data_IF_237715480274
#
_entry.id   IF_237715480274
#
_cell.length_a   1.000
_cell.length_b   1.000
_cell.length_c   1.000
_cell.angle_alpha   90.00
_cell.angle_beta   90.00
_cell.angle_gamma   90.00
#
_symmetry.space_group_name_H-M   'P 1'
#
loop_
_entity.id
_entity.type
_entity.pdbx_description
1 polymer ?
#
# COMPACT_ATOMS: atom_id res chain seq x y z
N UNK A 1 -2.61 15.58 18.72
CA UNK A 1 -3.06 16.25 17.94
C UNK A 1 -2.89 15.94 16.73
N UNK A 2 -3.98 15.66 15.67
CA UNK A 2 -3.60 15.01 14.21
C UNK A 2 -4.05 16.16 12.73
N UNK A 3 -3.02 16.28 12.25
CA UNK A 3 -3.76 16.74 10.94
C UNK A 3 -4.40 15.62 9.63
N UNK A 4 -5.63 15.96 9.65
CA UNK A 4 -6.35 14.97 8.60
C UNK A 4 -6.56 16.07 7.29
N UNK A 5 -6.06 15.64 6.14
CA UNK A 5 -6.23 15.73 4.61
C UNK A 5 -7.26 15.23 3.81
N UNK A 6 -7.53 16.28 3.40
CA UNK A 6 -9.11 15.54 2.79
C UNK A 6 -8.93 15.70 1.67
N UNK A 7 -9.05 15.35 0.27
CA UNK A 7 -8.97 16.04 -1.05
C UNK A 7 -10.12 16.49 -1.53
N UNK A 8 -10.86 17.57 -1.75
CA UNK A 8 -11.71 18.33 -2.04
C UNK A 8 -12.40 17.35 -3.24
N UNK A 9 -13.69 17.53 -3.58
CA UNK A 9 -14.77 17.12 -4.34
C UNK A 9 -14.08 17.93 -5.82
N UNK A 10 -13.80 16.83 -6.75
CA UNK A 10 -13.44 17.33 -8.13
C UNK A 10 -14.67 17.94 -8.65
N UNK A 11 -14.95 19.01 -9.04
CA UNK A 11 -15.98 19.59 -9.84
C UNK A 11 -16.03 19.37 -11.16
N UNK A 12 -17.18 18.75 -11.72
CA UNK A 12 -17.27 18.46 -13.38
C UNK A 12 -17.12 19.71 -14.21
N UNK A 13 -16.16 19.53 -15.04
CA UNK A 13 -16.31 20.70 -16.00
C UNK A 13 -17.80 20.45 -17.32
N UNK A 14 -18.36 19.50 -17.26
CA UNK A 14 -19.71 19.11 -17.89
C UNK A 14 -20.88 20.11 -17.58
N UNK A 15 -20.96 20.46 -16.36
CA UNK A 15 -21.85 20.54 -14.73
C UNK A 15 -20.97 22.61 -14.61
N UNK A 16 -21.02 23.33 -15.58
CA UNK A 16 -20.40 24.49 -15.56
C UNK A 16 -21.25 25.16 -16.22
N UNK A 17 -21.57 26.64 -15.78
CA UNK A 17 -21.86 27.46 -16.64
C UNK A 17 -21.01 28.77 -16.71
N UNK A 18 -20.99 29.79 -17.30
CA UNK A 18 -20.14 31.22 -17.27
C UNK A 18 -21.50 32.23 -16.92
N UNK A 19 -20.81 32.95 -16.20
CA UNK A 19 -21.68 34.64 -15.84
C UNK A 19 -21.63 35.45 -17.23
N UNK A 20 -22.66 35.95 -17.91
CA UNK A 20 -22.64 36.78 -18.81
C UNK A 20 -22.73 38.44 -18.57
N UNK A 21 -23.30 38.54 -17.28
CA UNK A 21 -22.84 39.81 -16.58
C UNK A 21 -21.62 39.67 -15.52
N UNK A 22 -20.99 41.41 -15.04
CA UNK A 22 -20.29 41.20 -14.24
C UNK A 22 -21.53 41.24 -12.43
N UNK A 23 -21.10 40.44 -11.22
CA UNK A 23 -21.58 40.09 -10.17
C UNK A 23 -20.46 41.17 -9.64
N UNK A 24 -21.05 42.22 -9.09
CA UNK A 24 -20.33 43.19 -7.86
C UNK A 24 -21.04 42.99 -6.73
N UNK A 25 -22.38 42.58 -6.60
CA UNK A 25 -22.91 42.95 -5.07
C UNK A 25 -24.32 42.15 -5.91
N UNK A 26 -24.95 41.91 -4.72
CA UNK A 26 -26.47 40.95 -5.20
C UNK A 26 -26.21 39.80 -5.03
N UNK A 27 -27.71 38.84 -5.32
CA UNK A 27 -27.97 37.52 -5.24
C UNK A 27 -28.56 36.69 -6.26
N UNK A 28 -28.78 37.68 -7.57
CA UNK A 28 -28.78 37.30 -8.53
C UNK A 28 -27.61 37.10 -9.96
N UNK A 29 -27.57 36.04 -10.55
CA UNK A 29 -26.56 35.83 -11.22
C UNK A 29 -26.84 35.40 -12.82
N UNK A 30 -26.53 36.68 -13.72
CA UNK A 30 -26.69 36.36 -15.04
C UNK A 30 -26.33 35.59 -15.68
N UNK A 31 -26.42 34.08 -16.42
CA UNK A 31 -25.57 33.75 -16.53
C UNK A 31 -26.05 32.62 -17.85
N UNK A 32 -24.64 32.02 -18.99
CA UNK A 32 -25.03 31.54 -20.35
C UNK A 32 -26.14 30.58 -20.52
N UNK A 33 -26.39 29.98 -19.14
CA UNK A 33 -27.06 28.52 -19.30
C UNK A 33 -27.18 27.90 -17.57
N UNK A 34 -28.38 27.92 -17.53
CA UNK A 34 -28.51 27.27 -16.03
C UNK A 34 -29.40 25.80 -15.84
N UNK A 35 -29.27 25.34 -17.53
CA UNK A 35 -30.57 24.01 -17.58
C UNK A 35 -29.38 22.40 -16.54
N UNK A 36 -28.37 22.55 -16.20
CA UNK A 36 -28.03 21.79 -15.45
C UNK A 36 -27.87 22.11 -13.99
N UNK A 37 -28.45 23.07 -13.53
CA UNK A 37 -28.30 23.38 -12.00
C UNK A 37 -30.44 23.26 -11.74
N UNK A 38 -30.25 23.39 -10.04
CA UNK A 38 -31.82 22.98 -9.45
C UNK A 38 -31.28 23.79 -8.32
N UNK A 39 -32.61 24.23 -7.66
CA UNK A 39 -33.07 24.73 -6.24
C UNK A 39 -31.98 24.19 -5.29
N UNK A 40 -31.90 24.64 -4.21
CA UNK A 40 -30.58 23.90 -3.26
C UNK A 40 -29.56 22.90 -3.62
N UNK A 41 -28.99 23.38 -5.22
CA UNK A 41 -27.60 22.64 -5.62
C UNK A 41 -26.60 23.66 -4.80
N UNK A 42 -25.03 24.12 -5.05
CA UNK A 42 -24.61 24.40 -4.49
C UNK A 42 -23.38 24.45 -5.63
N UNK A 43 -23.31 25.80 -5.54
CA UNK A 43 -22.25 26.42 -6.64
C UNK A 43 -20.83 27.04 -6.67
N UNK A 44 -19.65 27.31 -7.11
CA UNK A 44 -18.52 27.46 -7.08
C UNK A 44 -18.73 28.49 -7.90
N UNK A 45 -18.41 30.07 -7.62
CA UNK A 45 -18.01 30.90 -8.56
C UNK A 45 -16.69 30.92 -8.60
N UNK A 46 -15.70 31.01 -9.55
CA UNK A 46 -14.50 31.51 -10.29
C UNK A 46 -13.88 29.97 -10.23
N UNK A 47 -13.03 29.69 -10.79
CA UNK A 47 -11.62 28.70 -11.00
C UNK A 47 -11.49 27.87 -9.84
N UNK A 48 -12.10 27.02 -9.57
CA UNK A 48 -11.48 25.74 -7.94
C UNK A 48 -10.09 26.33 -7.91
N UNK A 49 -9.53 25.93 -6.41
CA UNK A 49 -8.38 26.30 -5.96
C UNK A 49 -8.15 27.72 -6.41
N UNK A 50 -8.72 28.43 -6.71
CA UNK A 50 -8.37 30.00 -6.49
C UNK A 50 -8.67 30.78 -5.25
N UNK A 51 -7.91 31.69 -5.27
CA UNK A 51 -8.22 32.27 -3.69
C UNK A 51 -9.23 33.58 -3.56
N UNK A 52 -10.06 33.37 -4.92
CA UNK A 52 -11.88 34.40 -5.57
C UNK A 52 -12.80 33.45 -4.94
N UNK A 53 -12.16 32.33 -5.51
CA UNK A 53 -13.32 30.97 -5.51
C UNK A 53 -14.60 31.19 -4.34
N UNK A 54 -15.57 30.66 -4.24
CA UNK A 54 -16.41 31.22 -3.33
C UNK A 54 -17.83 30.60 -3.54
N UNK A 55 -18.10 29.39 -2.53
CA UNK A 55 -19.30 28.53 -2.34
C UNK A 55 -20.44 29.10 -2.05
N UNK A 56 -21.45 28.76 -3.24
CA UNK A 56 -22.99 29.51 -2.66
C UNK A 56 -24.15 28.38 -3.06
N UNK A 57 -24.91 28.39 -2.05
CA UNK A 57 -26.46 27.67 -2.50
C UNK A 57 -27.28 28.12 -3.39
N UNK A 58 -27.64 27.61 -4.35
CA UNK A 58 -28.73 27.85 -5.20
C UNK A 58 -29.95 27.92 -4.71
N UNK A 59 -30.75 29.11 -4.58
CA UNK A 59 -31.70 29.10 -4.00
C UNK A 59 -33.19 28.94 -5.17
N UNK A 60 -32.86 29.68 -5.98
CA UNK A 60 -34.15 29.33 -7.11
C UNK A 60 -33.56 29.78 -8.54
N UNK A 61 -34.08 29.61 -9.35
CA UNK A 61 -33.84 29.60 -10.96
C UNK A 61 -34.89 30.31 -11.59
N UNK A 62 -34.69 31.19 -12.24
CA UNK A 62 -35.71 31.95 -13.03
C UNK A 62 -35.19 31.85 -14.99
N UNK A 63 -36.24 31.42 -15.21
CA UNK A 63 -35.68 31.63 -17.10
C UNK A 63 -34.39 30.62 -17.18
N UNK A 64 -33.84 30.62 -18.59
CA UNK A 64 -33.12 29.53 -18.48
C UNK A 64 -31.31 30.39 -18.21
N UNK A 65 -31.25 31.60 -17.66
CA UNK A 65 -30.22 32.40 -17.57
C UNK A 65 -30.00 32.97 -16.62
N UNK A 66 -31.11 32.71 -15.25
CA UNK A 66 -31.02 33.26 -14.20
C UNK A 66 -30.07 32.22 -13.19
N UNK A 67 -29.44 32.56 -11.66
CA UNK A 67 -29.39 31.79 -10.76
C UNK A 67 -29.69 32.29 -9.94
N UNK A 68 -30.65 32.45 -8.69
CA UNK A 68 -30.32 33.23 -7.48
C UNK A 68 -29.49 32.32 -6.67
N UNK A 69 -28.66 32.81 -6.01
CA UNK A 69 -28.19 32.33 -4.73
C UNK A 69 -28.41 32.80 -3.50
N UNK A 70 -28.17 31.85 -2.00
CA UNK A 70 -28.99 32.69 -0.90
C UNK A 70 -28.11 33.53 -0.55
N UNK A 71 -26.79 34.31 -0.82
CA UNK A 71 -25.84 35.01 -0.08
C UNK A 71 -25.11 35.79 -1.48
N UNK A 72 -24.97 36.71 -0.99
CA UNK A 72 -24.46 37.39 -2.31
C UNK A 72 -22.71 37.16 -2.05
N UNK A 73 -21.80 37.28 -3.13
CA UNK A 73 -20.98 37.08 -3.40
C UNK A 73 -19.86 38.33 -2.86
N UNK A 74 -18.59 37.61 -1.62
CA UNK A 74 -17.71 38.83 -1.29
C UNK A 74 -16.72 39.48 -2.13
N UNK A 75 -16.55 38.19 -3.03
CA UNK A 75 -15.96 39.12 -4.25
C UNK A 75 -16.22 39.61 -5.46
N UNK A 76 -15.79 40.52 -6.27
CA UNK A 76 -16.61 40.55 -7.80
C UNK A 76 -16.14 39.61 -8.66
N UNK A 77 -16.95 39.27 -9.16
CA UNK A 77 -17.06 37.92 -10.24
C UNK A 77 -17.00 38.61 -11.40
N UNK A 78 -16.17 38.80 -12.56
CA UNK A 78 -16.01 39.47 -13.89
C UNK A 78 -17.04 38.63 -14.76
N UNK A 79 -17.86 38.88 -15.66
CA UNK A 79 -18.14 38.42 -16.59
C UNK A 79 -17.21 37.33 -17.52
N UNK A 80 -17.57 36.17 -17.99
CA UNK A 80 -17.59 35.06 -18.55
C UNK A 80 -16.34 34.17 -16.74
N UNK A 81 -16.66 34.35 -15.68
CA UNK A 81 -16.25 33.66 -14.47
C UNK A 81 -16.80 32.17 -15.11
N UNK A 82 -16.31 30.94 -14.55
CA UNK A 82 -16.96 30.05 -14.59
C UNK A 82 -17.70 29.82 -13.16
N UNK A 83 -19.07 29.22 -13.90
CA UNK A 83 -19.93 28.97 -12.06
C UNK A 83 -20.02 27.69 -12.34
N UNK A 84 -19.53 26.52 -11.16
CA UNK A 84 -19.34 25.18 -11.53
C UNK A 84 -20.78 24.69 -10.57
N UNK A 85 -20.86 23.58 -10.74
CA UNK A 85 -22.08 23.02 -9.72
C UNK A 85 -21.29 22.04 -9.02
N UNK A 86 -21.57 21.94 -7.75
CA UNK A 86 -21.62 21.03 -6.50
C UNK A 86 -22.38 20.74 -6.14
N UNK A 87 -22.73 19.42 -5.61
CA UNK A 87 -23.72 19.06 -4.81
C UNK A 87 -23.52 18.70 -3.17
N UNK A 88 -22.48 19.55 -2.77
CA UNK A 88 -21.92 18.97 -1.24
C UNK A 88 -20.98 20.51 -1.38
N UNK A 89 -21.72 21.12 0.14
CA UNK A 89 -21.12 22.18 1.02
C UNK A 89 -20.33 21.48 2.25
N UNK A 90 -20.30 21.04 2.57
CA UNK A 90 -19.64 19.92 3.83
C UNK A 90 -19.06 18.73 3.54
N UNK A 91 -18.06 18.49 4.60
CA UNK A 91 -16.98 17.27 4.89
C UNK A 91 -17.97 16.71 6.57
N UNK A 92 -18.56 15.53 6.11
CA UNK A 92 -18.35 14.63 7.19
C UNK A 92 -17.51 13.55 7.88
N UNK A 93 -16.93 13.73 9.25
CA UNK A 93 -15.94 12.94 9.33
C UNK A 93 -16.16 12.26 11.16
N UNK A 94 -16.01 10.80 10.68
CA UNK A 94 -16.07 9.81 11.28
C UNK A 94 -14.65 9.07 11.53
N UNK A 95 -14.74 9.04 13.01
CA UNK A 95 -13.31 8.22 13.57
C UNK A 95 -13.83 6.97 14.52
N UNK A 96 -12.67 6.09 14.51
CA UNK A 96 -13.24 4.95 15.51
C UNK A 96 -11.57 4.72 16.32
N UNK A 97 -11.60 4.20 17.43
CA UNK A 97 -10.18 4.04 18.27
C UNK A 97 -9.63 2.96 18.24
N UNK A 98 -9.73 2.27 17.11
CA UNK A 98 -8.82 0.73 16.56
C UNK A 98 -9.92 -0.10 15.49
N UNK A 99 -8.66 -0.34 15.00
CA UNK A 99 -9.52 -0.97 13.70
C UNK A 99 -10.39 -2.37 13.56
N UNK A 100 -10.86 -2.48 15.33
CA UNK A 100 -12.10 -3.47 15.29
C UNK A 100 -13.55 -1.97 15.69
N UNK A 101 -13.29 -1.07 16.18
CA UNK A 101 -14.15 -0.14 16.76
C UNK A 101 -15.28 0.30 15.81
N UNK A 102 -16.44 0.78 16.28
CA UNK A 102 -17.53 1.23 15.09
C UNK A 102 -16.67 2.65 15.06
N UNK A 103 -16.98 3.11 13.67
CA UNK A 103 -16.66 4.83 13.42
C UNK A 103 -18.43 5.13 14.12
N UNK A 104 -17.45 6.59 14.58
CA UNK A 104 -18.66 7.91 14.81
C UNK A 104 -18.08 9.08 14.55
N UNK A 105 -19.54 9.56 13.96
CA UNK A 105 -19.12 10.97 13.80
C UNK A 105 -18.21 11.73 14.86
N UNK A 106 -17.70 12.88 14.36
CA UNK A 106 -16.58 13.62 15.24
C UNK A 106 -18.14 14.76 15.79
N UNK A 107 -18.08 15.02 16.67
CA UNK A 107 -19.04 16.20 17.21
C UNK A 107 -19.51 17.56 16.80
N UNK A 108 -17.76 17.86 15.74
CA UNK A 108 -17.64 18.74 15.42
C UNK A 108 -17.41 18.81 13.91
N UNK A 109 -17.98 17.60 13.27
CA UNK A 109 -17.49 17.20 11.92
C UNK A 109 -18.05 17.43 10.51
N UNK A 110 -19.05 18.23 11.12
CA UNK A 110 -19.34 19.28 9.49
C UNK A 110 -18.62 20.49 9.24
N UNK A 111 -17.23 20.66 8.54
CA UNK A 111 -17.11 21.64 8.11
C UNK A 111 -17.28 21.88 6.69
N UNK A 112 -17.26 22.90 6.25
CA UNK A 112 -17.22 23.43 5.29
C UNK A 112 -16.29 23.13 4.24
N UNK A 113 -16.42 22.32 3.16
CA UNK A 113 -15.20 21.83 2.55
C UNK A 113 -13.92 23.16 1.61
N UNK A 114 -12.94 23.47 1.86
CA UNK A 114 -11.92 24.29 1.47
C UNK A 114 -12.21 24.74 -0.45
N UNK A 115 -12.71 25.19 -0.52
CA UNK A 115 -13.12 25.66 -2.15
C UNK A 115 -11.65 26.17 -3.08
N UNK A 116 -10.85 26.99 -1.90
CA UNK A 116 -9.77 27.76 -2.28
C UNK A 116 -8.13 26.57 -2.17
N UNK A 117 -8.08 25.72 -2.08
CA UNK A 117 -7.40 24.64 -1.94
C UNK A 117 -7.58 23.07 -2.41
N UNK A 118 -7.03 22.63 -2.88
CA UNK A 118 -7.06 21.10 -3.09
C UNK A 118 -7.71 20.08 -1.92
N UNK A 119 -7.76 20.49 -0.89
CA UNK A 119 -7.56 19.69 0.33
C UNK A 119 -8.29 20.42 1.31
N UNK A 120 -9.37 20.05 1.90
CA UNK A 120 -9.42 20.38 3.19
C UNK A 120 -9.09 20.11 4.74
N UNK A 121 -8.31 20.73 5.68
CA UNK A 121 -7.50 20.27 6.63
C UNK A 121 -8.18 20.50 7.60
N UNK A 122 -8.31 19.43 8.49
CA UNK A 122 -8.76 19.02 9.94
C UNK A 122 -8.07 18.43 10.98
N UNK A 123 -8.18 19.55 12.38
CA UNK A 123 -7.05 19.02 12.83
C UNK A 123 -8.01 17.80 14.70
N UNK A 124 -7.96 17.15 14.48
CA UNK A 124 -8.08 16.17 15.71
C UNK A 124 -7.15 16.20 16.51
N UNK A 125 -7.82 17.34 18.01
CA UNK A 125 -6.69 17.68 19.06
C UNK A 125 -6.67 16.18 20.18
N UNK A 126 -7.54 15.46 19.95
CA UNK A 126 -7.71 13.88 20.48
C UNK A 126 -6.73 12.98 20.15
N UNK A 127 -6.17 13.40 18.97
CA UNK A 127 -6.18 11.87 18.10
C UNK A 127 -4.90 11.22 18.52
N UNK A 128 -4.98 10.30 18.62
CA UNK A 128 -4.00 9.13 18.71
C UNK A 128 -3.47 8.13 17.38
N UNK A 129 -2.31 8.07 17.50
CA UNK A 129 -1.44 6.61 16.61
C UNK A 129 -2.77 5.74 16.07
N UNK A 130 -3.48 5.36 17.33
CA UNK A 130 -4.45 3.59 17.09
C UNK A 130 -6.04 4.35 16.66
N UNK A 131 -6.06 5.78 16.32
CA UNK A 131 -7.19 5.88 15.62
C UNK A 131 -7.63 6.14 13.93
N UNK A 132 -8.64 5.67 13.53
CA UNK A 132 -8.32 5.77 11.90
C UNK A 132 -9.82 6.78 12.01
N UNK A 133 -9.82 7.36 10.60
CA UNK A 133 -10.58 8.23 10.23
C UNK A 133 -11.43 8.03 8.68
N UNK A 134 -12.73 7.94 8.43
CA UNK A 134 -13.06 8.43 7.46
C UNK A 134 -13.92 9.68 7.30
N UNK A 135 -14.02 9.98 6.10
CA UNK A 135 -15.38 10.71 5.43
C UNK A 135 -15.76 10.85 4.28
N UNK A 136 -16.80 11.53 4.40
CA UNK A 136 -17.88 11.75 3.14
C UNK A 136 -18.35 13.07 2.51
N UNK A 137 -18.86 13.33 1.28
CA UNK A 137 -19.03 14.99 1.59
C UNK A 137 -20.52 14.87 1.72
N UNK A 138 -21.15 15.62 2.23
CA UNK A 138 -22.56 16.14 2.73
C UNK A 138 -23.19 17.30 2.49
N UNK A 139 -24.19 17.24 1.84
CA UNK A 139 -25.11 18.59 1.13
C UNK A 139 -26.20 18.74 2.36
N UNK A 140 -26.20 20.13 3.38
CA UNK A 140 -26.88 20.37 4.09
C UNK A 140 -28.33 20.89 3.73
N UNK A 141 -28.39 20.97 2.67
CA UNK A 141 -29.99 20.93 2.20
C UNK A 141 -30.77 20.04 1.87
N UNK A 142 -30.12 18.88 1.32
CA UNK A 142 -30.93 17.70 0.88
C UNK A 142 -31.01 16.80 2.18
N UNK A 143 -29.71 16.85 3.00
CA UNK A 143 -29.29 15.89 4.04
C UNK A 143 -29.05 14.70 3.41
N UNK A 144 -28.41 14.45 1.88
CA UNK A 144 -27.35 13.71 1.19
C UNK A 144 -26.42 13.32 1.67
N UNK A 145 -25.54 12.21 1.29
CA UNK A 145 -24.42 11.96 1.77
C UNK A 145 -23.37 11.48 0.34
N UNK A 146 -22.16 11.55 0.06
CA UNK A 146 -21.60 10.60 -1.18
C UNK A 146 -20.98 9.30 -0.33
N UNK A 147 -20.73 8.78 -1.19
CA UNK A 147 -20.24 7.20 -0.28
C UNK A 147 -18.70 7.56 0.59
N UNK A 148 -18.46 7.07 1.51
CA UNK A 148 -17.28 6.86 2.40
C UNK A 148 -15.87 6.93 1.67
N UNK A 149 -15.29 7.94 2.14
CA UNK A 149 -13.84 7.64 1.63
C UNK A 149 -12.89 6.21 2.35
N UNK A 150 -11.81 5.97 1.36
CA UNK A 150 -11.06 4.92 2.02
C UNK A 150 -10.94 5.38 3.67
N UNK A 151 -10.64 4.38 4.37
CA UNK A 151 -10.17 4.65 5.88
C UNK A 151 -8.71 5.19 6.16
N UNK A 152 -8.89 6.13 6.34
CA UNK A 152 -7.25 6.77 6.99
C UNK A 152 -6.77 6.84 8.01
N UNK A 153 -5.47 6.15 8.38
CA UNK A 153 -5.30 5.69 9.58
C UNK A 153 -4.24 6.61 10.22
N UNK A 154 -4.51 6.35 11.57
CA UNK A 154 -3.89 7.42 12.55
C UNK A 154 -2.11 7.45 12.34
N UNK A 155 -1.36 6.42 12.11
CA UNK A 155 0.08 7.08 11.41
C UNK A 155 0.00 7.02 10.16
N UNK A 156 0.95 8.37 10.28
CA UNK A 156 1.48 8.29 8.82
C UNK A 156 1.95 7.08 7.95
N UNK A 157 0.77 6.72 7.05
CA UNK A 157 1.70 5.48 6.52
C UNK A 157 2.86 5.63 6.42
N UNK A 158 3.24 4.24 6.88
CA UNK A 158 4.96 3.87 6.92
C UNK A 158 5.23 3.89 5.69
N UNK A 159 6.19 4.86 4.91
CA UNK A 159 7.26 4.77 3.83
C UNK A 159 6.99 3.01 3.05
N UNK A 160 6.48 2.21 4.20
CA UNK A 160 7.13 1.11 3.07
C UNK A 160 5.52 0.80 2.78
N UNK A 161 4.48 0.92 3.20
CA UNK A 161 3.32 1.31 2.74
C UNK A 161 2.36 1.00 1.33
N UNK A 162 2.09 0.60 0.76
CA UNK A 162 1.02 -0.10 -1.06
C UNK A 162 0.17 1.57 -0.82
N UNK A 163 0.09 2.00 0.15
CA UNK A 163 -1.02 3.28 0.46
C UNK A 163 -0.12 4.55 0.10
N UNK A 164 1.07 4.51 0.89
CA UNK A 164 2.22 5.44 0.69
C UNK A 164 2.95 6.17 -0.20
N UNK A 165 3.08 4.61 -0.72
CA UNK A 165 3.89 4.28 -2.29
C UNK A 165 3.12 4.93 -3.29
N UNK A 166 1.65 4.48 -3.40
CA UNK A 166 0.67 4.74 -4.75
C UNK A 166 0.41 6.45 -4.51
N UNK A 167 0.21 6.73 -3.43
CA UNK A 167 0.17 8.07 -3.45
C UNK A 167 1.39 8.70 -3.93
N UNK A 168 2.70 8.34 -3.48
CA UNK A 168 3.90 8.93 -4.39
C UNK A 168 4.11 9.30 -5.63
N UNK A 169 3.75 7.77 -5.99
CA UNK A 169 3.56 7.54 -7.80
C UNK A 169 2.52 8.77 -8.45
N UNK A 170 1.42 8.35 -8.21
CA UNK A 170 -0.03 9.47 -8.47
C UNK A 170 1.03 11.04 -8.45
N UNK A 171 0.99 11.75 -7.18
CA UNK A 171 2.03 12.92 -6.89
C UNK A 171 3.13 13.44 -8.12
N UNK A 172 3.67 12.35 -8.25
CA UNK A 172 5.37 12.16 -9.24
C UNK A 172 4.82 12.51 -10.06
N UNK A 173 4.18 11.48 -10.68
CA UNK A 173 3.24 11.19 -12.22
C UNK A 173 2.16 12.21 -12.74
N UNK A 174 2.20 13.04 -11.78
CA UNK A 174 1.09 14.27 -11.98
C UNK A 174 -0.74 13.30 -12.67
N UNK A 175 -0.85 12.19 -11.59
CA UNK A 175 -2.03 11.21 -12.17
C UNK A 175 -2.84 11.29 -11.24
N UNK A 176 -2.89 12.40 -9.59
CA UNK A 176 -3.64 13.01 -8.75
C UNK A 176 -5.12 12.22 -8.73
N UNK A 177 -5.56 12.73 -10.38
CA UNK A 177 -7.03 12.72 -10.70
C UNK A 177 -7.83 11.06 -10.99
N UNK A 178 -6.80 9.73 -10.52
CA UNK A 178 -6.82 8.32 -11.53
C UNK A 178 -7.38 8.63 -12.73
N UNK A 179 -7.06 9.19 -13.20
CA UNK A 179 -7.42 9.42 -14.67
C UNK A 179 -6.36 8.03 -15.92
N UNK A 180 -5.41 7.90 -15.33
CA UNK A 180 -4.41 7.34 -16.74
C UNK A 180 -4.79 5.99 -16.08
N UNK A 181 -4.45 5.15 -14.69
CA UNK A 181 -4.15 4.12 -14.39
C UNK A 181 -4.68 3.79 -13.06
N UNK A 182 -4.90 2.74 -12.53
CA UNK A 182 -5.48 2.57 -11.64
C UNK A 182 -4.64 2.27 -10.31
N UNK A 183 -5.11 2.48 -9.07
CA UNK A 183 -4.27 1.52 -8.23
C UNK A 183 -3.72 0.43 -8.34
N UNK A 184 -4.94 -0.63 -8.96
CA UNK A 184 -4.26 -2.17 -9.15
C UNK A 184 -2.90 -2.52 -9.97
N UNK A 185 -3.15 -1.48 -11.28
CA UNK A 185 -2.05 -1.23 -12.02
C UNK A 185 -0.70 -1.28 -11.14
N UNK A 186 -0.59 0.10 -10.49
CA UNK A 186 0.67 0.22 -9.45
C UNK A 186 0.80 -0.06 -8.68
N UNK A 187 -0.51 -1.30 -8.17
CA UNK A 187 0.41 -2.51 -7.20
C UNK A 187 1.25 -2.98 -8.01
N UNK A 188 0.35 -4.07 -8.82
CA UNK A 188 0.79 -4.62 -9.89
C UNK A 188 2.28 -4.76 -10.50
N UNK A 189 2.84 -2.81 -10.76
CA UNK A 189 3.54 -2.42 -11.02
C UNK A 189 5.22 -2.96 -9.85
N UNK A 190 4.49 -3.08 -8.62
CA UNK A 190 5.25 -2.64 -7.45
C UNK A 190 5.36 -4.18 -7.14
N UNK A 191 4.44 -5.34 -7.59
CA UNK A 191 5.02 -6.83 -7.11
C UNK A 191 5.88 -7.09 -8.07
N UNK A 192 6.25 -6.44 -9.59
CA UNK A 192 6.96 -6.59 -10.50
C UNK A 192 8.11 -6.02 -9.70
N UNK A 193 8.59 -4.96 -9.40
CA UNK A 193 9.48 -4.47 -9.11
C UNK A 193 10.31 -5.39 -8.13
N UNK A 194 9.27 -5.81 -7.65
CA UNK A 194 9.91 -7.16 -6.17
C UNK A 194 10.77 -8.03 -6.59
N UNK A 195 9.60 -8.70 -7.79
CA UNK A 195 9.82 -9.89 -8.45
C UNK A 195 11.55 -9.77 -9.02
N UNK A 196 11.36 -8.99 -9.77
CA UNK A 196 12.88 -8.34 -10.23
C UNK A 196 14.01 -7.88 -9.34
N UNK A 197 13.78 -7.26 -8.39
CA UNK A 197 14.60 -7.49 -7.33
C UNK A 197 15.09 -8.83 -6.88
N UNK A 198 13.88 -9.59 -6.18
CA UNK A 198 14.00 -10.75 -5.70
C UNK A 198 15.01 -11.66 -7.14
N UNK A 199 14.68 -11.57 -8.14
CA UNK A 199 15.42 -12.33 -9.28
C UNK A 199 16.71 -11.90 -9.46
N UNK A 200 17.09 -10.55 -9.46
CA UNK A 200 18.43 -10.15 -9.57
C UNK A 200 19.37 -11.04 -8.00
N UNK A 201 18.90 -10.77 -6.86
CA UNK A 201 19.69 -11.76 -5.61
C UNK A 201 18.69 -12.29 -4.76
N UNK A 202 18.60 -13.96 -4.91
CA UNK A 202 17.32 -14.17 -4.06
C UNK A 202 18.05 -14.27 -2.28
N UNK A 203 19.50 -13.58 -2.58
CA UNK A 203 19.83 -13.88 -0.78
C UNK A 203 20.01 -12.43 0.30
N UNK A 204 19.73 -11.65 -0.22
CA UNK A 204 19.07 -10.45 0.30
C UNK A 204 18.96 -10.34 1.64
N UNK A 205 19.61 -10.03 2.46
CA UNK A 205 19.39 -9.72 4.37
C UNK A 205 18.38 -9.41 4.56
N UNK A 206 17.27 -8.85 4.19
CA UNK A 206 16.30 -8.78 4.75
C UNK A 206 15.21 -9.61 4.30
N UNK A 207 15.51 -10.51 3.35
CA UNK A 207 14.72 -11.97 3.05
C UNK A 207 15.59 -13.14 4.39
N UNK A 208 15.92 -12.56 4.58
CA UNK A 208 16.75 -13.56 5.66
C UNK A 208 15.80 -13.84 6.66
N UNK A 209 15.20 -15.35 7.12
CA UNK A 209 14.97 -15.99 8.17
C UNK A 209 15.43 -16.69 9.12
N UNK A 210 16.01 -16.60 10.38
CA UNK A 210 16.63 -17.50 11.44
C UNK A 210 15.39 -18.42 12.22
N UNK A 211 15.22 -19.53 11.75
CA UNK A 211 13.82 -20.15 12.60
C UNK A 211 14.26 -20.55 14.24
N UNK A 212 15.61 -20.59 14.75
CA UNK A 212 15.79 -20.65 15.85
C UNK A 212 15.76 -19.80 16.44
N UNK A 213 16.25 -18.07 15.96
CA UNK A 213 15.80 -17.28 16.94
C UNK A 213 14.59 -16.27 16.98
N UNK A 214 13.41 -16.74 15.54
CA UNK A 214 12.12 -16.86 15.33
C UNK A 214 11.86 -17.32 16.65
N UNK A 215 11.97 -18.61 16.95
CA UNK A 215 11.01 -19.86 17.75
C UNK A 215 9.80 -20.20 16.47
N UNK A 216 10.26 -19.92 15.52
CA UNK A 216 9.38 -20.72 14.41
C UNK A 216 9.49 -21.25 13.19
N UNK A 217 8.87 -22.31 12.75
CA UNK A 217 9.59 -23.13 11.35
C UNK A 217 10.21 -23.96 11.68
N UNK A 218 10.69 -24.36 13.05
CA UNK A 218 11.28 -25.59 13.38
C UNK A 218 10.68 -27.13 12.56
N UNK A 219 11.60 -27.91 12.47
CA UNK A 219 10.75 -29.46 11.97
C UNK A 219 11.39 -30.05 12.77
N UNK A 220 10.13 -31.01 13.29
CA UNK A 220 10.66 -31.99 14.70
C UNK A 220 11.14 -32.64 13.89
N UNK A 221 12.08 -33.69 14.62
CA UNK A 221 12.78 -34.58 13.86
C UNK A 221 11.99 -36.57 14.34
N UNK A 222 12.12 -37.30 13.58
CA UNK A 222 11.46 -38.18 13.87
C UNK A 222 12.46 -39.70 13.92
N UNK A 223 12.41 -40.96 14.90
CA UNK A 223 13.30 -41.87 14.90
C UNK A 223 13.31 -42.52 13.27
N UNK A 224 14.08 -43.27 12.91
CA UNK A 224 14.38 -43.61 11.50
C UNK A 224 13.53 -42.99 10.09
N UNK A 225 13.49 -41.43 10.52
CA UNK A 225 12.90 -40.95 9.57
C UNK A 225 13.93 -39.66 8.66
N UNK A 226 14.68 -40.21 7.54
CA UNK A 226 15.87 -39.35 7.09
C UNK A 226 15.04 -38.27 6.31
N UNK A 227 13.85 -38.44 5.55
CA UNK A 227 13.44 -37.06 4.55
C UNK A 227 12.10 -36.19 5.19
N UNK A 228 12.46 -34.77 5.33
CA UNK A 228 11.95 -34.02 5.58
C UNK A 228 11.09 -32.84 4.52
N UNK A 229 9.91 -32.21 4.64
CA UNK A 229 9.27 -31.57 4.12
C UNK A 229 9.59 -29.85 4.59
N UNK A 230 10.01 -29.32 3.58
CA UNK A 230 9.97 -27.94 3.77
C UNK A 230 8.84 -26.84 3.83
N UNK A 231 7.47 -27.54 3.96
CA UNK A 231 6.42 -26.60 3.36
C UNK A 231 5.79 -26.29 4.55
N UNK A 232 6.14 -26.46 6.01
CA UNK A 232 5.93 -25.50 6.97
C UNK A 232 6.67 -24.40 7.11
N UNK A 233 7.79 -24.19 5.65
CA UNK A 233 8.08 -22.81 5.75
C UNK A 233 7.30 -21.92 4.98
N UNK A 234 7.99 -20.83 5.44
CA UNK A 234 6.26 -19.43 5.17
C UNK A 234 7.12 -18.99 3.72
N UNK A 235 6.86 -19.10 2.66
CA UNK A 235 7.00 -17.98 1.51
C UNK A 235 8.60 -18.34 1.34
N UNK A 236 8.44 -19.39 1.27
CA UNK A 236 10.46 -20.46 1.05
C UNK A 236 10.91 -20.22 -0.39
N UNK A 237 11.89 -19.62 -0.22
CA UNK A 237 12.53 -19.20 -1.16
C UNK A 237 13.79 -20.05 -1.81
N UNK A 238 14.55 -19.84 -1.21
CA UNK A 238 16.24 -21.06 -1.00
C UNK A 238 16.92 -21.00 0.35
N UNK A 239 17.13 -22.23 0.68
CA UNK A 239 17.56 -22.85 2.24
C UNK A 239 19.43 -22.29 2.13
N UNK A 240 19.21 -21.66 3.69
CA UNK A 240 20.71 -20.75 3.56
C UNK A 240 21.45 -21.96 4.09
N UNK A 241 21.38 -22.45 5.52
CA UNK A 241 21.82 -23.52 6.70
C UNK A 241 19.98 -24.21 6.81
N UNK A 242 21.24 -25.64 7.61
CA UNK A 242 20.33 -25.96 8.29
C UNK A 242 20.84 -26.42 10.02
N UNK A 243 20.83 -26.68 10.78
CA UNK A 243 20.85 -26.53 11.76
C UNK A 243 19.73 -27.38 12.98
N UNK A 244 20.75 -28.22 13.61
CA UNK A 244 20.32 -29.45 14.51
C UNK A 244 20.36 -28.98 15.54
N UNK A 245 19.20 -29.53 16.41
CA UNK A 245 19.31 -29.44 18.04
C UNK A 245 18.91 -30.73 18.56
N UNK A 246 19.56 -31.02 20.16
CA UNK A 246 19.06 -32.52 20.58
C UNK A 246 19.55 -32.28 21.85
N UNK A 247 19.14 -32.76 22.76
CA UNK A 247 19.83 -32.99 24.45
C UNK A 247 20.31 -34.09 24.17
N UNK A 248 21.36 -33.68 24.83
CA UNK A 248 22.84 -34.87 24.66
C UNK A 248 22.60 -35.02 26.79
N UNK A 249 22.26 -35.86 27.43
CA UNK A 249 22.42 -36.33 28.66
C UNK A 249 22.02 -34.99 29.64
N UNK A 250 21.23 -33.75 29.02
CA UNK A 250 20.61 -32.68 29.92
C UNK A 250 21.10 -31.75 29.42
N UNK A 251 22.10 -31.34 28.42
CA UNK A 251 22.37 -30.24 27.63
C UNK A 251 22.38 -30.17 26.43
N UNK A 252 22.04 -29.38 25.74
CA UNK A 252 21.09 -28.54 24.88
C UNK A 252 22.35 -28.66 23.58
N UNK A 253 22.52 -29.43 22.47
CA UNK A 253 23.56 -29.47 21.32
C UNK A 253 23.01 -28.59 20.46
N UNK A 254 23.71 -27.69 19.70
CA UNK A 254 23.00 -26.84 18.24
C UNK A 254 24.77 -26.93 18.20
N UNK A 255 24.21 -27.80 16.82
CA UNK A 255 25.11 -27.49 15.29
C UNK A 255 24.53 -27.55 13.76
N UNK A 256 25.32 -26.95 13.04
CA UNK A 256 25.33 -27.13 11.22
C UNK A 256 25.36 -28.41 10.69
N UNK A 257 24.45 -28.35 9.84
CA UNK A 257 24.70 -29.70 8.73
C UNK A 257 25.30 -28.96 7.91
N UNK A 258 26.13 -30.00 7.25
CA UNK A 258 26.93 -29.72 6.22
C UNK A 258 25.77 -30.21 4.97
N UNK A 259 26.04 -28.94 4.04
CA UNK A 259 25.18 -29.70 2.64
C UNK A 259 25.79 -30.24 1.74
N UNK A 260 25.91 -31.12 1.12
CA UNK A 260 26.44 -32.15 0.09
C UNK A 260 25.57 -32.08 -0.71
N UNK A 261 26.29 -32.66 -2.24
CA UNK A 261 25.51 -32.68 -3.27
C UNK A 261 25.21 -34.36 -3.65
N UNK A 262 24.36 -34.57 -4.48
CA UNK A 262 23.61 -36.04 -4.18
C UNK A 262 24.55 -37.19 -4.51
N UNK A 263 25.51 -37.14 -5.23
CA UNK A 263 26.59 -38.60 -4.99
C UNK A 263 27.06 -38.75 -3.83
N UNK A 264 27.96 -37.42 -3.53
CA UNK A 264 28.52 -37.24 -2.24
C UNK A 264 27.63 -37.64 -1.24
N UNK A 265 26.44 -37.53 -1.05
CA UNK A 265 25.55 -37.41 -0.38
C UNK A 265 25.01 -39.38 -0.36
N UNK A 266 24.91 -39.55 -1.49
CA UNK A 266 24.55 -40.93 -1.91
C UNK A 266 25.37 -42.13 -1.40
N UNK A 267 26.82 -41.45 -1.47
CA UNK A 267 27.82 -42.88 -0.88
C UNK A 267 27.66 -42.57 0.80
N UNK A 268 27.51 -41.45 1.21
CA UNK A 268 27.73 -41.53 2.56
C UNK A 268 26.67 -42.26 3.57
N UNK A 269 25.01 -42.25 2.55
CA UNK A 269 24.03 -42.58 3.48
C UNK A 269 24.10 -44.37 3.32
N UNK A 270 24.75 -44.54 1.98
CA UNK A 270 25.39 -46.39 1.61
C UNK A 270 26.16 -47.00 2.64
N UNK A 271 27.33 -46.17 2.91
CA UNK A 271 28.59 -46.50 3.66
C UNK A 271 28.25 -46.31 5.57
N UNK A 272 26.13 -45.98 5.95
CA UNK A 272 26.23 -46.22 7.00
C UNK A 272 26.36 -47.09 8.41
N UNK A 273 27.36 -46.98 9.15
CA UNK A 273 27.30 -48.17 10.11
C UNK A 273 26.30 -47.97 11.52
N UNK A 274 25.25 -48.74 11.41
CA UNK A 274 24.05 -48.01 11.88
C UNK A 274 24.54 -48.40 13.85
N UNK A 275 25.92 -48.69 14.15
CA UNK A 275 25.63 -49.13 15.57
C UNK A 275 26.24 -48.04 16.62
N UNK A 276 26.59 -46.97 15.71
CA UNK A 276 27.18 -45.53 16.89
C UNK A 276 26.24 -44.09 16.85
N UNK A 277 26.24 -43.53 18.09
CA UNK A 277 25.54 -42.71 18.32
C UNK A 277 25.37 -41.76 16.93
N UNK A 278 24.32 -41.95 16.42
CA UNK A 278 23.86 -40.92 14.95
C UNK A 278 23.50 -40.13 15.24
N UNK A 279 23.88 -38.55 14.85
CA UNK A 279 23.31 -37.52 14.50
C UNK A 279 23.28 -37.31 13.53
N UNK A 280 22.54 -36.42 12.81
CA UNK A 280 22.63 -36.18 11.13
C UNK A 280 23.80 -35.32 11.27
N UNK A 281 24.38 -35.61 10.39
CA UNK A 281 26.20 -35.17 10.14
C UNK A 281 25.59 -34.08 8.74
N UNK A 282 25.04 -33.98 7.85
CA UNK A 282 25.11 -33.84 6.53
C UNK A 282 23.51 -33.94 5.98
N UNK A 283 23.15 -33.11 4.95
CA UNK A 283 22.07 -32.96 4.34
C UNK A 283 22.23 -32.90 2.70
N UNK A 284 21.28 -33.68 2.19
CA UNK A 284 20.63 -32.76 0.75
C UNK A 284 19.30 -32.35 0.42
N UNK A 285 19.08 -31.48 -0.44
CA UNK A 285 17.74 -31.08 -1.16
C UNK A 285 17.30 -31.67 -2.05
N UNK A 286 16.22 -32.08 -1.58
CA UNK A 286 15.44 -32.75 -3.01
C UNK A 286 14.56 -32.02 -3.06
N UNK A 287 14.08 -31.65 -4.75
CA UNK A 287 13.36 -30.55 -5.54
C UNK A 287 11.65 -30.65 -5.43
N UNK A 288 10.92 -29.71 -5.07
CA UNK A 288 10.11 -30.00 -5.12
C UNK A 288 9.28 -30.84 -5.67
N UNK A 289 7.55 -31.47 -5.83
CA UNK A 289 7.34 -31.99 -6.00
C UNK A 289 5.57 -31.86 -5.95
N UNK A 290 4.61 -33.12 -6.49
CA UNK A 290 3.19 -32.47 -6.66
C UNK A 290 2.74 -32.39 -5.08
N UNK A 291 3.82 -32.98 -3.87
CA UNK A 291 3.50 -33.38 -2.41
C UNK A 291 4.08 -32.41 -1.77
N UNK A 292 5.04 -31.28 -2.10
CA UNK A 292 5.87 -30.39 -1.34
C UNK A 292 6.01 -29.21 -2.62
N UNK A 293 5.87 -28.07 -2.16
CA UNK A 293 5.50 -27.33 -2.93
C UNK A 293 7.34 -26.66 -2.60
N UNK A 294 7.81 -27.00 -1.71
CA UNK A 294 8.71 -25.88 -1.42
C UNK A 294 10.14 -27.30 -1.21
N UNK A 295 9.71 -28.58 -1.45
CA UNK A 295 10.84 -29.75 -2.10
C UNK A 295 10.99 -30.09 -0.02
N UNK A 296 12.35 -30.78 -0.56
CA UNK A 296 12.53 -32.11 1.13
C UNK A 296 13.97 -31.32 1.12
N UNK A 297 14.23 -31.83 2.52
CA UNK A 297 15.85 -32.42 2.66
C UNK A 297 16.01 -33.79 2.93
N UNK A 298 16.44 -34.60 2.84
CA UNK A 298 17.22 -35.84 3.01
C UNK A 298 18.43 -35.77 4.34
N UNK A 299 18.82 -36.49 5.34
CA UNK A 299 20.12 -36.43 6.35
C UNK A 299 20.37 -37.43 6.49
N UNK A 300 21.56 -37.70 6.68
CA UNK A 300 22.21 -38.97 6.80
C UNK A 300 23.08 -38.53 7.95
N UNK A 301 23.48 -39.84 9.00
CA UNK A 301 23.44 -40.74 9.10
C UNK A 301 21.48 -40.30 9.78
N UNK A 302 20.83 -41.64 9.84
CA UNK A 302 19.37 -41.85 10.28
C UNK A 302 19.42 -41.55 11.77
N UNK A 303 18.45 -40.78 12.28
CA UNK A 303 18.44 -40.22 13.15
C UNK A 303 17.42 -41.54 14.46
N UNK A 304 18.18 -41.30 15.32
CA UNK A 304 18.11 -42.94 16.45
C UNK A 304 17.38 -42.41 17.02
N UNK A 305 16.94 -43.56 18.22
CA UNK A 305 15.75 -42.82 19.52
C UNK A 305 16.59 -41.60 20.41
N UNK A 306 18.16 -42.22 20.83
CA UNK A 306 18.92 -41.58 21.35
C UNK A 306 19.05 -40.23 20.84
N UNK A 307 18.86 -39.30 19.68
CA UNK A 307 19.66 -38.59 19.24
C UNK A 307 18.25 -37.66 18.41
N UNK A 308 16.98 -37.76 19.04
CA UNK A 308 15.99 -37.17 17.66
C UNK A 308 16.23 -35.88 18.59
N UNK A 309 15.70 -34.81 17.86
CA UNK A 309 15.69 -33.37 18.14
C UNK A 309 15.05 -32.53 17.01
N UNK A 310 15.42 -31.43 16.61
CA UNK A 310 14.44 -30.61 16.07
C UNK A 310 15.36 -29.77 15.07
N UNK A 311 15.15 -29.96 13.65
CA UNK A 311 16.15 -28.79 12.69
C UNK A 311 15.35 -27.46 12.48
N UNK A 312 16.19 -26.97 12.55
CA UNK A 312 16.20 -25.50 12.00
C UNK A 312 16.63 -24.48 11.03
N UNK A 313 15.87 -24.64 9.68
CA UNK A 313 16.36 -24.04 8.57
C UNK A 313 16.24 -23.07 8.48
N UNK A 314 17.52 -22.31 8.38
CA UNK A 314 17.84 -20.55 7.75
C UNK A 314 17.61 -20.37 6.38
N UNK A 315 16.86 -19.72 5.86
CA UNK A 315 16.45 -19.59 4.55
C UNK A 315 16.18 -18.28 4.45
N UNK A 316 16.26 -17.84 2.95
CA UNK A 316 15.93 -16.14 2.10
C UNK A 316 14.35 -16.66 1.79
N UNK A 317 13.58 -15.61 1.89
CA UNK A 317 12.05 -15.82 1.80
C UNK A 317 12.27 -15.47 0.46
N UNK A 318 10.70 -15.78 -0.22
CA UNK A 318 10.00 -14.75 -0.98
C UNK A 318 9.58 -13.29 -0.99
N UNK A 319 9.49 -12.54 -1.23
CA UNK A 319 8.81 -11.27 -0.96
C UNK A 319 7.36 -11.14 -0.69
N UNK A 320 6.52 -11.08 -0.40
CA UNK A 320 4.60 -11.14 -0.08
C UNK A 320 4.92 -10.51 -1.00
N UNK A 321 3.53 -10.54 -1.66
CA UNK A 321 2.52 -9.94 -2.92
C UNK A 321 1.95 -8.61 -1.91
N UNK A 322 2.09 -8.06 -2.76
CA UNK A 322 1.20 -7.08 -2.61
C UNK A 322 -0.36 -6.63 -3.00
N UNK A 323 -1.43 -7.16 -1.78
CA UNK A 323 -2.42 -6.70 -2.65
C UNK A 323 -3.49 -6.02 -2.03
N UNK A 324 -3.29 -5.44 -0.99
CA UNK A 324 -3.90 -4.55 -0.11
C UNK A 324 -3.33 -3.02 -0.02
N UNK A 325 -3.77 -1.86 0.07
CA UNK A 325 -3.41 -0.77 0.39
C UNK A 325 -2.76 -0.40 1.60
N UNK A 326 -3.23 -1.32 2.57
CA UNK A 326 -2.68 -1.84 4.21
C UNK A 326 -1.21 -2.52 4.07
N UNK A 327 -0.62 -3.36 2.81
CA UNK A 327 0.24 -3.90 2.84
C UNK A 327 1.45 -3.47 2.85
N UNK A 328 2.61 -3.87 3.32
CA UNK A 328 3.99 -2.98 3.70
C UNK A 328 4.48 -4.06 2.29
N UNK A 329 5.72 -3.27 1.71
CA UNK A 329 7.01 -3.92 1.06
C UNK A 329 7.80 -4.24 2.39
N UNK A 330 8.79 -5.30 2.16
CA UNK A 330 10.07 -5.76 2.46
C UNK A 330 11.01 -5.05 2.09
N UNK A 331 10.86 -4.38 1.32
CA UNK A 331 11.78 -3.81 0.24
C UNK A 331 12.49 -3.00 1.17
N UNK A 332 14.24 -2.55 1.54
CA UNK A 332 14.32 -1.05 2.45
C UNK A 332 14.23 -0.13 2.26
N UNK A 333 13.88 -0.13 0.85
CA UNK A 333 14.19 1.08 -0.42
C UNK A 333 12.76 1.29 -0.78
N UNK A 334 11.86 2.10 -0.25
CA UNK A 334 10.09 1.83 -0.86
C UNK A 334 10.39 2.62 -2.11
N UNK A 335 11.37 3.51 -2.34
CA UNK A 335 11.54 4.81 -3.10
C UNK A 335 11.67 3.79 -4.48
N UNK A 336 12.83 2.87 -4.74
CA UNK A 336 12.87 1.87 -6.06
C UNK A 336 11.26 1.43 -6.27
N UNK A 337 10.49 0.81 -5.49
CA UNK A 337 9.16 0.38 -5.77
C UNK A 337 8.35 1.79 -6.31
N UNK A 338 8.66 3.06 -6.17
CA UNK A 338 7.90 4.45 -6.76
C UNK A 338 8.69 4.45 -7.74
N UNK A 339 9.55 4.17 -8.03
CA UNK A 339 10.54 5.07 -9.48
C UNK A 339 10.17 3.60 -10.38
N UNK A 340 9.79 2.38 -9.74
CA UNK A 340 9.43 2.11 -10.88
C UNK A 340 7.97 2.26 -10.98
N UNK A 341 6.78 2.12 -10.20
CA UNK A 341 5.27 2.51 -10.43
C UNK A 341 5.54 4.14 -11.37
N UNK A 342 6.33 4.85 -11.03
CA UNK A 342 6.06 6.22 -12.50
C UNK A 342 6.82 5.94 -13.54
N UNK A 343 7.33 4.65 -13.86
CA UNK A 343 7.83 4.10 -15.08
C UNK A 343 6.74 3.75 -15.87
N UNK A 344 6.14 3.20 -14.83
CA UNK A 344 4.85 2.40 -15.67
C UNK A 344 3.64 3.75 -15.88
N UNK A 345 3.37 4.07 -15.59
CA UNK A 345 2.49 5.99 -15.82
C UNK A 345 2.81 6.40 -16.70
N UNK A 346 4.62 6.71 -16.59
CA UNK A 346 5.10 7.71 -17.54
C UNK A 346 4.71 6.53 -19.39
N UNK A 347 5.22 5.32 -19.05
CA UNK A 347 5.05 4.53 -20.25
C UNK A 347 3.70 4.39 -20.63
N UNK A 348 2.55 4.45 -19.87
CA UNK A 348 1.55 4.61 -20.57
C UNK A 348 0.97 6.62 -21.09
N UNK A 349 1.37 6.95 -20.35
CA UNK A 349 1.43 8.33 -21.24
C UNK A 349 2.09 8.63 -22.61
N UNK A 350 2.97 7.69 -22.90
CA UNK A 350 3.51 8.20 -24.29
C UNK A 350 5.07 8.30 -24.30
N UNK A 351 5.48 8.41 -22.42
CA UNK A 351 6.83 9.04 -22.11
C UNK A 351 7.91 7.81 -22.30
N UNK A 352 8.17 7.56 -23.06
CA UNK A 352 9.16 6.04 -22.83
C UNK A 352 10.49 6.74 -22.52
N UNK A 353 11.40 8.20 -22.73
CA UNK A 353 12.58 8.32 -22.23
C UNK A 353 12.58 8.54 -20.52
N UNK A 354 11.52 9.08 -20.40
CA UNK A 354 11.19 9.53 -18.88
C UNK A 354 11.20 7.99 -17.79
N UNK A 355 9.98 7.20 -18.70
CA UNK A 355 9.49 5.84 -18.33
C UNK A 355 11.21 5.00 -18.02
N UNK A 356 12.46 5.17 -18.96
CA UNK A 356 13.47 4.58 -19.08
C UNK A 356 14.48 4.92 -17.69
N UNK A 357 14.15 6.28 -17.40
CA UNK A 357 14.85 6.92 -16.41
C UNK A 357 14.93 6.29 -15.22
N UNK A 358 13.72 6.25 -14.69
CA UNK A 358 13.22 5.69 -13.36
C UNK A 358 13.08 3.88 -13.68
N UNK A 359 13.12 3.49 -14.78
CA UNK A 359 13.48 1.96 -14.89
C UNK A 359 15.01 1.80 -14.48
N UNK A 360 15.81 2.25 -14.98
CA UNK A 360 17.27 2.42 -14.60
C UNK A 360 17.46 2.36 -13.16
N UNK A 361 17.27 3.20 -12.25
CA UNK A 361 17.63 3.03 -11.15
C UNK A 361 17.02 1.81 -10.04
N UNK A 362 16.42 1.00 -10.81
CA UNK A 362 15.55 -0.13 -10.32
C UNK A 362 17.28 -1.48 -11.17
N UNK A 363 17.33 -1.20 -12.21
CA UNK A 363 18.29 -2.35 -12.99
C UNK A 363 19.72 -1.90 -13.05
N UNK A 364 20.33 -0.78 -12.80
CA UNK A 364 21.46 -0.71 -12.57
C UNK A 364 21.70 0.14 -11.29
N UNK A 365 21.58 -0.18 -9.98
CA UNK A 365 21.70 0.55 -8.89
C UNK A 365 22.77 1.01 -9.06
N UNK A 366 23.46 2.35 -8.91
CA UNK A 366 24.91 3.16 -8.99
C UNK A 366 25.89 2.39 -8.70
N UNK A 367 27.27 2.19 -9.21
CA UNK A 367 27.77 0.85 -9.02
C UNK A 367 29.14 1.71 -7.35
N UNK A 368 28.68 2.92 -7.48
CA UNK A 368 28.82 3.60 -6.00
C UNK A 368 27.76 3.70 -4.97
N UNK A 369 27.11 3.26 -5.12
CA UNK A 369 25.93 2.86 -4.28
C UNK A 369 25.17 1.34 -4.20
N UNK A 370 25.99 0.61 -3.75
CA UNK A 370 25.39 -1.03 -3.33
C UNK A 370 24.21 -0.71 -2.42
N UNK A 371 23.04 -0.10 -3.23
CA UNK A 371 21.71 0.10 -1.68
C UNK A 371 21.34 -1.09 -0.85
N UNK A 372 21.76 -2.05 -1.04
CA UNK A 372 21.83 -3.34 -0.10
C UNK A 372 23.16 -3.98 0.22
N UNK A 373 23.77 -3.26 1.03
CA UNK A 373 25.60 -3.39 1.06
C UNK A 373 25.37 -4.15 1.87
#
# INVERSE_FOLDING_TARGET
MRRIRIQNPILDKNYRTYLDADVSSGTTLTVKSNVSFAANDFTVAGEPREELAELRQVSSLTENTTITINSAFRFIHPKTTPIYKTPWDFVSIERRTSSAGVFAELSQSAIQWDNKNNETVYFDSEATASYEYRFRFYNSSSLTYSEYSDTITGAAAARTSVRYMVVQVRRIAFDEERKIVSDDEIIRAFNRAQDIIYAHNPKYWFLFVDTYELGSGSIAATVNEDVYTLNNLTRFGHLATLRYRYNSGGTDVLYQLERKDAVVFDRLDADQNTTDDNWPECYKLIPADATSDNGYFKVTPDILASSVGTFYPNYYEKMANLDSPADTTQVPLPDLLVDFGISVVERIKGNEKKAAQYESALISPNQNRDPWG
#
